data_IF_924581460920
#
_entry.id   IF_924581460920
#
_cell.length_a   1.000
_cell.length_b   1.000
_cell.length_c   1.000
_cell.angle_alpha   90.00
_cell.angle_beta   90.00
_cell.angle_gamma   90.00
#
_symmetry.space_group_name_H-M   'P 1'
#
loop_
_entity.id
_entity.type
_entity.pdbx_description
1 polymer ?
#
# COMPACT_ATOMS: atom_id res chain seq x y z
N UNK A 1 20.21 21.51 -12.12
CA UNK A 1 21.02 20.57 -12.36
C UNK A 1 19.95 18.80 -12.17
N UNK A 2 20.58 18.51 -13.65
CA UNK A 2 19.72 17.46 -13.45
C UNK A 2 20.44 16.10 -12.28
N UNK A 3 19.69 15.81 -11.29
CA UNK A 3 19.37 14.01 -10.33
C UNK A 3 20.42 13.30 -10.46
N UNK A 4 22.01 13.00 -10.18
CA UNK A 4 22.95 12.27 -10.56
C UNK A 4 22.50 11.25 -9.37
N UNK A 5 21.29 10.24 -9.55
CA UNK A 5 20.96 8.89 -8.55
C UNK A 5 21.72 8.11 -9.50
N UNK A 6 22.66 7.64 -9.12
CA UNK A 6 23.63 6.57 -8.92
C UNK A 6 23.36 5.20 -9.31
N UNK A 7 22.94 4.47 -10.28
CA UNK A 7 22.52 3.49 -10.44
C UNK A 7 23.20 2.51 -9.59
N UNK A 8 24.17 2.87 -9.06
CA UNK A 8 24.93 1.63 -8.08
C UNK A 8 24.44 1.34 -7.01
N UNK A 9 23.66 2.64 -6.01
CA UNK A 9 23.47 2.71 -4.23
C UNK A 9 22.58 1.32 -3.93
N UNK A 10 23.23 0.46 -3.64
CA UNK A 10 22.21 -0.80 -3.11
C UNK A 10 21.52 -0.46 -2.12
N UNK A 11 20.32 -0.86 -2.87
CA UNK A 11 18.70 -0.42 -1.32
C UNK A 11 19.32 -0.30 -0.24
N UNK A 12 18.49 1.15 0.25
CA UNK A 12 18.45 1.98 0.90
C UNK A 12 18.02 0.33 2.53
N UNK A 13 18.63 -0.13 3.23
CA UNK A 13 18.43 -1.47 4.18
C UNK A 13 16.86 -0.73 4.90
N UNK A 14 16.61 -1.55 4.41
CA UNK A 14 14.85 -1.45 4.65
C UNK A 14 14.84 -1.54 5.89
N UNK A 15 13.98 -0.48 6.74
CA UNK A 15 13.96 -0.32 7.90
C UNK A 15 13.42 -1.34 9.15
N UNK A 16 13.34 -1.38 9.92
CA UNK A 16 13.14 -2.31 10.82
C UNK A 16 11.55 -3.47 10.39
N UNK A 17 11.79 -4.78 10.41
CA UNK A 17 10.49 -5.53 10.05
C UNK A 17 9.46 -4.63 10.67
N UNK A 18 8.22 -4.96 9.90
CA UNK A 18 6.62 -4.67 11.02
C UNK A 18 6.55 -5.20 11.90
N UNK A 19 5.66 -4.87 13.44
CA UNK A 19 5.53 -5.42 14.39
C UNK A 19 4.34 -6.81 13.80
N UNK A 20 4.77 -8.34 14.46
CA UNK A 20 4.15 -9.68 14.26
C UNK A 20 4.46 -10.53 12.88
N UNK A 21 5.81 -9.88 12.64
CA UNK A 21 6.53 -10.48 11.58
C UNK A 21 7.93 -11.17 11.68
N UNK A 22 8.37 -12.46 11.10
CA UNK A 22 9.37 -12.90 11.60
C UNK A 22 10.05 -12.52 9.81
N UNK A 23 11.62 -12.62 10.05
CA UNK A 23 12.46 -12.07 8.57
C UNK A 23 13.13 -13.85 8.94
N UNK A 24 12.76 -14.46 7.67
CA UNK A 24 13.49 -15.95 7.00
C UNK A 24 14.54 -16.11 6.51
N UNK A 25 14.66 -14.64 6.10
CA UNK A 25 16.06 -14.24 5.22
C UNK A 25 16.16 -13.29 4.22
N UNK A 26 17.27 -13.73 3.28
CA UNK A 26 17.11 -12.53 1.69
C UNK A 26 17.72 -13.26 0.98
N UNK A 27 16.48 -12.72 0.09
CA UNK A 27 16.89 -13.42 -1.78
C UNK A 27 17.37 -12.43 -2.67
N UNK A 28 18.26 -12.29 -3.34
CA UNK A 28 19.07 -11.12 -4.01
C UNK A 28 18.96 -10.18 -3.62
N UNK A 29 18.88 -9.71 -2.13
CA UNK A 29 18.87 -7.96 -1.42
C UNK A 29 17.61 -8.09 -1.11
N UNK A 30 16.45 -8.86 -1.59
CA UNK A 30 15.11 -9.11 -0.98
C UNK A 30 14.90 -9.36 0.60
N UNK A 31 14.55 -8.63 1.45
CA UNK A 31 13.74 -9.12 2.52
C UNK A 31 12.62 -10.29 2.20
N UNK A 32 12.64 -11.40 2.56
CA UNK A 32 11.74 -12.98 2.78
C UNK A 32 11.48 -12.45 4.50
N UNK A 33 9.96 -12.40 4.58
CA UNK A 33 9.03 -12.27 5.87
C UNK A 33 7.71 -12.73 5.81
N UNK A 34 7.07 -13.40 7.41
CA UNK A 34 6.16 -14.26 7.02
C UNK A 34 5.56 -13.69 8.12
N UNK A 35 4.27 -13.27 8.48
CA UNK A 35 3.31 -12.65 9.47
C UNK A 35 3.28 -14.07 10.06
N UNK A 36 3.13 -13.73 11.86
CA UNK A 36 2.30 -14.59 12.36
C UNK A 36 0.99 -15.12 11.97
N UNK A 37 0.17 -13.80 11.61
CA UNK A 37 -1.08 -14.71 10.53
C UNK A 37 -0.81 -15.58 9.84
N UNK A 38 0.15 -16.29 9.19
CA UNK A 38 -0.41 -17.31 8.64
C UNK A 38 -0.14 -18.69 9.71
N UNK A 39 0.44 -18.72 11.01
CA UNK A 39 0.67 -19.49 11.23
C UNK A 39 -0.99 -20.21 11.79
N UNK A 40 -1.86 -19.31 12.20
CA UNK A 40 -3.53 -20.04 12.19
C UNK A 40 -3.81 -21.19 10.87
N UNK A 41 -3.87 -20.77 9.46
CA UNK A 41 -3.82 -21.03 8.25
C UNK A 41 -3.25 -22.12 8.13
N UNK A 42 -1.41 -22.36 8.46
CA UNK A 42 -0.96 -23.28 8.57
C UNK A 42 -1.39 -24.78 9.05
N UNK A 43 -1.22 -24.25 10.24
CA UNK A 43 -2.47 -25.29 11.09
C UNK A 43 -3.38 -25.82 10.89
N UNK A 44 -4.45 -24.85 10.47
CA UNK A 44 -5.58 -25.25 9.67
C UNK A 44 -5.49 -26.46 8.54
N UNK A 45 -4.53 -26.19 7.24
CA UNK A 45 -4.16 -26.67 6.51
C UNK A 45 -3.70 -28.29 7.25
N UNK A 46 -2.56 -27.82 8.02
CA UNK A 46 -1.87 -29.24 8.50
C UNK A 46 -2.86 -30.37 9.31
N UNK A 47 -3.92 -29.83 10.03
CA UNK A 47 -4.83 -30.40 10.21
C UNK A 47 -5.89 -31.13 9.25
N UNK A 48 -6.37 -30.62 8.51
CA UNK A 48 -7.13 -30.27 6.95
C UNK A 48 -6.30 -31.66 6.52
N UNK A 49 -5.26 -31.50 5.95
CA UNK A 49 -4.24 -32.74 5.57
C UNK A 49 -3.88 -34.40 6.11
N UNK A 50 -3.51 -33.88 7.63
CA UNK A 50 -3.33 -35.03 8.35
C UNK A 50 -4.51 -35.89 8.47
N UNK A 51 -5.89 -35.30 8.53
CA UNK A 51 -7.37 -35.50 8.59
C UNK A 51 -7.11 -36.75 7.07
N UNK A 52 -7.03 -36.21 6.10
CA UNK A 52 -7.29 -36.27 4.78
C UNK A 52 -6.15 -38.40 4.91
N UNK A 53 -4.42 -37.79 5.20
CA UNK A 53 -3.96 -38.76 5.28
C UNK A 53 -4.30 -40.08 6.35
N UNK A 54 -4.90 -39.54 7.36
CA UNK A 54 -5.14 -40.41 8.44
C UNK A 54 -6.63 -41.60 7.94
N UNK A 55 -7.60 -40.96 7.02
CA UNK A 55 -8.16 -41.35 6.26
C UNK A 55 -7.89 -42.96 5.57
N UNK A 56 -6.82 -42.56 4.59
CA UNK A 56 -6.58 -43.52 3.24
C UNK A 56 -5.21 -44.12 3.84
N UNK A 57 -4.77 -43.62 5.10
CA UNK A 57 -3.48 -44.17 5.49
C UNK A 57 -3.50 -44.63 6.74
N UNK A 58 -5.09 -45.44 7.52
CA UNK A 58 -4.60 -45.43 9.07
C UNK A 58 -3.24 -45.73 9.70
N UNK A 59 -2.75 -46.91 8.91
CA UNK A 59 -1.43 -47.63 9.88
C UNK A 59 -0.27 -46.40 9.93
N UNK A 60 -0.45 -45.15 9.22
CA UNK A 60 0.45 -44.50 9.41
C UNK A 60 1.10 -43.72 11.09
N UNK A 61 -0.76 -44.33 11.68
CA UNK A 61 -0.89 -43.17 13.04
C UNK A 61 -0.16 -41.92 13.40
N UNK A 62 0.89 -41.33 14.06
CA UNK A 62 1.47 -40.50 14.38
C UNK A 62 2.16 -39.71 13.07
N UNK A 63 2.71 -40.66 12.31
CA UNK A 63 3.40 -40.04 11.07
C UNK A 63 2.53 -39.04 10.09
N UNK A 64 1.36 -39.38 10.33
CA UNK A 64 0.21 -38.20 9.56
C UNK A 64 0.58 -37.21 9.63
N UNK A 65 1.10 -36.70 10.78
CA UNK A 65 1.43 -35.22 11.20
C UNK A 65 2.66 -34.99 10.56
N UNK A 66 3.59 -35.35 10.59
CA UNK A 66 4.86 -35.29 9.54
C UNK A 66 4.51 -35.14 8.26
N UNK A 67 3.88 -35.61 7.70
CA UNK A 67 3.46 -36.07 6.71
C UNK A 67 2.96 -34.23 6.28
N UNK A 68 1.75 -34.20 7.51
CA UNK A 68 1.01 -32.59 6.97
C UNK A 68 1.98 -31.55 7.52
N UNK A 69 2.93 -31.45 7.86
CA UNK A 69 4.05 -30.66 8.59
C UNK A 69 4.61 -30.62 7.10
N UNK A 70 5.37 -31.17 6.78
CA UNK A 70 6.04 -31.26 5.10
C UNK A 70 4.82 -30.97 4.01
N UNK A 71 3.96 -31.36 3.68
CA UNK A 71 2.51 -30.85 3.15
C UNK A 71 2.50 -29.20 3.12
N UNK A 72 2.26 -28.76 4.43
CA UNK A 72 2.42 -27.22 4.40
C UNK A 72 3.95 -26.58 4.09
N UNK A 73 5.12 -27.16 4.49
CA UNK A 73 5.87 -26.44 4.14
C UNK A 73 6.03 -26.31 2.81
N UNK A 74 5.75 -27.73 1.53
CA UNK A 74 5.97 -27.34 0.78
C UNK A 74 5.06 -26.27 -0.63
N UNK A 75 3.65 -26.18 0.48
CA UNK A 75 2.67 -25.53 0.31
C UNK A 75 3.42 -23.85 0.36
N UNK A 76 3.97 -23.48 1.21
CA UNK A 76 4.56 -21.86 1.56
C UNK A 76 5.45 -21.94 0.92
N UNK A 77 5.99 -23.07 0.17
CA UNK A 77 7.27 -23.17 -0.55
C UNK A 77 6.78 -22.41 -1.91
N UNK A 78 5.70 -22.79 -2.38
CA UNK A 78 5.07 -22.77 -3.61
C UNK A 78 4.19 -21.45 -3.95
N UNK A 79 3.91 -20.95 -2.67
CA UNK A 79 3.51 -19.49 -2.00
C UNK A 79 4.90 -18.88 -2.81
N UNK A 80 5.90 -18.79 -2.14
CA UNK A 80 7.47 -18.10 -2.01
C UNK A 80 7.14 -17.89 -3.38
N UNK A 81 7.42 -19.09 -4.39
CA UNK A 81 7.60 -19.37 -6.02
C UNK A 81 6.80 -18.40 -6.46
N UNK A 82 5.59 -18.37 -6.47
CA UNK A 82 4.53 -17.30 -6.74
C UNK A 82 4.99 -15.55 -6.55
N UNK A 83 5.20 -15.25 -5.30
CA UNK A 83 5.33 -14.00 -4.87
C UNK A 83 6.98 -13.95 -5.64
N UNK A 84 7.92 -15.02 -5.45
CA UNK A 84 9.55 -14.44 -6.28
C UNK A 84 8.66 -14.21 -7.74
N UNK A 85 8.02 -15.01 -8.32
CA UNK A 85 7.74 -14.74 -9.72
C UNK A 85 7.70 -13.36 -10.13
N UNK A 86 7.07 -12.72 -9.25
CA UNK A 86 6.07 -11.59 -8.92
C UNK A 86 7.37 -10.32 -9.32
N UNK A 87 8.33 -10.75 -7.90
CA UNK A 87 9.15 -9.96 -7.48
C UNK A 87 10.24 -9.74 -9.00
N UNK A 88 10.71 -10.85 -9.51
CA UNK A 88 11.60 -11.33 -10.48
C UNK A 88 11.39 -10.40 -11.53
N UNK A 89 9.68 -10.29 -11.78
CA UNK A 89 9.73 -9.55 -13.43
C UNK A 89 9.62 -8.10 -12.88
N UNK A 90 9.10 -8.08 -11.47
CA UNK A 90 9.03 -6.09 -11.42
C UNK A 90 10.75 -5.39 -11.61
N UNK A 91 11.72 -6.86 -11.37
CA UNK A 91 13.20 -6.43 -11.13
C UNK A 91 13.81 -5.69 -12.51
N UNK A 92 13.59 -7.05 -13.58
CA UNK A 92 13.20 -7.09 -14.73
C UNK A 92 12.93 -5.90 -15.75
N UNK A 93 11.93 -4.90 -14.79
CA UNK A 93 11.56 -3.66 -15.91
C UNK A 93 12.22 -3.15 -14.64
N UNK A 94 13.57 -2.82 -13.83
CA UNK A 94 13.85 -1.81 -13.39
C UNK A 94 13.22 -1.49 -12.05
N UNK A 95 11.75 -1.85 -11.66
CA UNK A 95 10.81 -1.53 -10.38
C UNK A 95 12.11 -2.40 -9.20
N UNK A 96 11.92 -1.45 -8.46
CA UNK A 96 12.79 -1.62 -6.70
C UNK A 96 12.02 -2.80 -6.20
N UNK A 97 12.40 -3.79 -5.54
CA UNK A 97 12.03 -4.68 -4.45
C UNK A 97 12.38 -4.96 -3.28
N UNK A 98 11.64 -4.28 -2.27
CA UNK A 98 12.48 -4.05 -0.98
C UNK A 98 12.21 -5.48 -0.18
N UNK A 99 10.92 -6.03 -0.04
CA UNK A 99 10.31 -7.34 0.77
C UNK A 99 9.39 -8.18 0.33
N UNK A 100 9.13 -9.18 0.57
CA UNK A 100 8.09 -10.38 0.46
C UNK A 100 8.19 -10.98 1.39
N UNK A 101 6.49 -10.66 1.43
CA UNK A 101 5.95 -11.26 2.81
C UNK A 101 4.64 -12.12 2.62
N UNK A 102 5.11 -12.95 3.20
CA UNK A 102 4.19 -14.45 3.20
C UNK A 102 3.59 -14.38 4.44
N UNK A 103 1.60 -13.93 3.88
CA UNK A 103 0.72 -14.11 5.17
C UNK A 103 -0.73 -14.49 3.78
N UNK A 104 -1.40 -14.61 5.21
CA UNK A 104 -2.78 -14.91 4.25
C UNK A 104 -3.49 -13.93 3.69
N UNK A 105 -3.40 -12.71 4.16
CA UNK A 105 -4.58 -12.02 3.98
C UNK A 105 -4.03 -10.67 3.13
N UNK A 106 -2.87 -10.85 3.48
CA UNK A 106 -1.61 -9.59 3.13
C UNK A 106 -0.22 -10.23 2.30
N UNK A 107 0.07 -11.32 1.93
CA UNK A 107 1.10 -12.05 1.08
C UNK A 107 1.10 -11.09 -0.37
N UNK A 108 1.96 -10.32 -0.45
CA UNK A 108 2.23 -9.61 -1.44
C UNK A 108 3.90 -9.18 -1.45
N UNK A 109 4.55 -8.86 -2.36
CA UNK A 109 5.77 -8.27 -2.74
C UNK A 109 5.68 -6.55 -2.68
N UNK A 110 6.35 -6.37 -1.54
CA UNK A 110 6.65 -4.64 -1.82
C UNK A 110 7.42 -4.40 -2.59
N UNK A 111 7.01 -3.43 -3.83
CA UNK A 111 7.45 -2.93 -4.54
C UNK A 111 7.24 -1.74 -4.41
N UNK A 112 8.47 -0.98 -4.53
CA UNK A 112 9.29 0.54 -4.62
C UNK A 112 9.23 1.42 -6.20
N UNK A 113 8.02 2.05 -5.93
CA UNK A 113 7.64 2.36 -7.24
C UNK A 113 6.21 2.54 -7.88
N UNK A 114 6.14 3.29 -8.64
CA UNK A 114 4.81 2.95 -9.57
C UNK A 114 5.21 2.54 -11.15
N UNK A 115 4.50 1.55 -11.16
CA UNK A 115 4.75 0.54 -12.98
C UNK A 115 4.53 1.53 -13.76
N UNK A 116 4.76 2.16 -14.46
CA UNK A 116 5.25 3.09 -15.68
C UNK A 116 4.26 3.13 -16.80
N UNK A 117 4.07 1.71 -17.32
CA UNK A 117 3.09 1.04 -18.29
C UNK A 117 2.23 0.10 -17.78
N UNK A 118 1.33 -0.16 -18.85
CA UNK A 118 0.57 -1.02 -18.93
C UNK A 118 0.91 -2.30 -18.79
N UNK A 119 2.06 -2.77 -19.78
CA UNK A 119 2.63 -3.71 -20.01
C UNK A 119 2.99 -4.43 -18.80
N UNK A 120 4.34 -3.50 -17.99
CA UNK A 120 5.06 -3.71 -17.04
C UNK A 120 3.98 -4.34 -15.60
N UNK A 121 2.71 -3.55 -15.81
CA UNK A 121 0.79 -3.87 -14.95
C UNK A 121 0.85 -5.22 -15.07
N UNK A 122 0.80 -5.72 -16.75
CA UNK A 122 0.23 -6.93 -17.14
C UNK A 122 0.90 -8.24 -16.92
N UNK A 123 2.34 -7.96 -17.00
CA UNK A 123 3.62 -8.95 -16.80
C UNK A 123 4.00 -9.03 -15.24
N UNK A 124 4.33 -8.09 -14.75
CA UNK A 124 4.08 -8.30 -13.07
C UNK A 124 3.03 -8.90 -12.51
N UNK A 125 1.66 -8.74 -13.07
CA UNK A 125 0.76 -9.32 -12.64
C UNK A 125 0.27 -11.11 -12.53
N UNK A 126 0.74 -11.42 -14.07
CA UNK A 126 0.43 -12.49 -14.81
C UNK A 126 1.53 -13.74 -14.42
N UNK A 127 2.47 -13.18 -14.02
CA UNK A 127 3.68 -14.05 -14.04
C UNK A 127 3.10 -14.59 -12.56
N UNK A 128 3.04 -14.60 -11.78
CA UNK A 128 2.61 -15.33 -10.05
C UNK A 128 1.85 -16.66 -10.19
N UNK A 129 0.36 -16.15 -11.19
CA UNK A 129 -0.50 -17.51 -11.45
C UNK A 129 -0.12 -18.17 -12.30
N UNK A 130 0.87 -18.04 -13.15
CA UNK A 130 1.36 -18.75 -14.26
C UNK A 130 2.44 -19.51 -13.39
N UNK A 131 3.08 -19.26 -12.73
CA UNK A 131 4.26 -20.17 -11.80
C UNK A 131 3.51 -21.06 -10.82
N UNK A 132 2.39 -20.82 -10.22
CA UNK A 132 1.31 -21.79 -9.41
C UNK A 132 0.96 -22.81 -10.63
N UNK A 133 0.81 -21.98 -11.94
CA UNK A 133 0.11 -23.66 -12.62
C UNK A 133 1.11 -24.19 -13.04
N UNK A 134 2.23 -23.54 -13.31
CA UNK A 134 3.46 -24.37 -13.34
C UNK A 134 3.94 -25.54 -12.33
N UNK A 135 3.88 -24.94 -11.05
CA UNK A 135 4.08 -26.22 -10.14
C UNK A 135 3.20 -26.85 -9.98
N UNK A 136 1.71 -26.21 -9.61
CA UNK A 136 0.67 -27.37 -9.88
C UNK A 136 0.60 -28.49 -10.60
N UNK A 137 1.09 -28.45 -12.42
CA UNK A 137 0.98 -29.23 -13.31
C UNK A 137 1.73 -29.90 -12.84
N UNK A 138 3.60 -29.58 -12.93
CA UNK A 138 4.45 -30.66 -12.23
C UNK A 138 4.65 -31.35 -10.60
N UNK A 139 3.63 -30.64 -10.34
CA UNK A 139 3.44 -31.52 -9.01
C UNK A 139 2.59 -32.71 -8.86
N UNK A 140 1.45 -32.13 -9.79
CA UNK A 140 0.34 -33.27 -9.94
C UNK A 140 0.49 -34.05 -11.19
N UNK A 141 2.00 -33.92 -12.21
CA UNK A 141 2.60 -34.78 -13.09
C UNK A 141 2.94 -35.60 -12.31
N UNK A 142 4.18 -35.46 -11.08
CA UNK A 142 5.01 -35.81 -10.34
C UNK A 142 4.18 -36.87 -9.53
N UNK A 143 2.91 -36.99 -9.19
CA UNK A 143 2.32 -37.87 -8.01
C UNK A 143 1.88 -39.26 -8.87
N UNK A 144 2.05 -38.68 -10.07
CA UNK A 144 2.14 -40.06 -11.34
C UNK A 144 3.30 -41.01 -11.40
N UNK A 145 4.28 -40.61 -10.42
CA UNK A 145 5.05 -41.77 -10.37
C UNK A 145 5.63 -42.61 -9.26
N UNK A 146 3.84 -42.22 -8.14
CA UNK A 146 3.97 -43.11 -6.78
C UNK A 146 2.70 -43.63 -7.02
N UNK A 147 2.71 -44.94 -6.74
CA UNK A 147 1.27 -45.97 -6.93
C UNK A 147 0.95 -45.97 -5.37
N UNK A 148 -0.35 -45.34 -5.03
CA UNK A 148 -1.27 -45.00 -4.06
C UNK A 148 -0.17 -44.93 -2.95
N UNK A 149 0.80 -44.61 -3.01
CA UNK A 149 1.55 -44.34 -1.54
C UNK A 149 1.27 -42.49 -0.87
N UNK A 150 1.72 -42.31 0.31
CA UNK A 150 1.76 -40.65 0.76
C UNK A 150 1.92 -39.76 0.18
N UNK A 151 3.46 -40.67 -1.02
CA UNK A 151 3.73 -39.17 -1.88
C UNK A 151 2.83 -38.66 -2.89
N UNK A 152 2.27 -39.98 -3.54
CA UNK A 152 0.91 -39.66 -4.62
C UNK A 152 -0.13 -38.91 -3.70
N UNK A 153 -0.81 -38.88 -2.55
CA UNK A 153 -1.96 -37.53 -2.27
C UNK A 153 -1.00 -36.50 -2.04
N UNK A 154 0.30 -36.31 -1.14
CA UNK A 154 0.98 -35.20 -1.21
C UNK A 154 1.20 -34.25 -2.17
N UNK A 155 1.50 -35.21 -3.28
CA UNK A 155 1.76 -34.62 -4.67
C UNK A 155 0.71 -33.98 -5.53
N UNK A 156 -0.35 -34.57 -5.45
CA UNK A 156 -1.68 -34.99 -6.12
C UNK A 156 -2.02 -33.44 -5.22
N UNK A 157 -2.46 -33.51 -4.02
CA UNK A 157 -3.12 -32.48 -3.11
C UNK A 157 -2.42 -31.27 -3.60
N UNK A 158 -1.00 -31.09 -3.45
CA UNK A 158 -0.09 -30.27 -3.33
C UNK A 158 -0.47 -29.52 -5.11
N UNK A 159 -0.40 -30.56 -6.20
CA UNK A 159 -0.80 -29.72 -7.55
C UNK A 159 -2.20 -29.30 -7.63
N UNK A 160 -3.17 -30.07 -7.06
CA UNK A 160 -4.56 -29.54 -6.82
C UNK A 160 -4.65 -28.33 -6.18
N UNK A 161 -3.73 -27.68 -4.94
CA UNK A 161 -3.68 -26.54 -4.63
C UNK A 161 -3.17 -25.72 -5.31
N UNK A 162 -2.63 -25.45 -5.92
CA UNK A 162 -1.38 -24.70 -6.34
C UNK A 162 -2.46 -24.18 -7.66
N UNK A 163 -2.55 -25.00 -8.32
CA UNK A 163 -3.80 -24.70 -9.12
C UNK A 163 -5.21 -23.93 -9.43
N UNK A 164 -5.42 -23.98 -8.24
CA UNK A 164 -7.12 -23.47 -7.42
C UNK A 164 -6.06 -22.19 -7.34
N UNK A 165 -4.63 -21.95 -6.75
CA UNK A 165 -4.30 -20.80 -6.03
C UNK A 165 -3.80 -19.60 -7.67
N UNK A 166 -3.42 -20.72 -8.56
CA UNK A 166 -3.39 -19.99 -10.34
C UNK A 166 -4.58 -19.92 -10.68
N UNK A 167 -5.48 -20.43 -10.63
CA UNK A 167 -6.73 -20.22 -11.28
C UNK A 167 -7.19 -18.93 -10.70
N UNK A 168 -7.82 -18.75 -9.19
CA UNK A 168 -8.51 -18.20 -8.45
C UNK A 168 -7.56 -16.54 -8.48
N UNK A 169 -6.25 -16.21 -8.43
CA UNK A 169 -5.59 -15.29 -8.78
C UNK A 169 -5.45 -14.64 -10.54
N UNK A 170 -6.03 -15.48 -10.75
CA UNK A 170 -6.36 -14.68 -12.35
C UNK A 170 -7.67 -14.57 -13.17
N UNK A 171 -8.54 -14.68 -11.71
CA UNK A 171 -9.98 -13.88 -11.89
C UNK A 171 -10.12 -12.58 -11.72
N UNK A 172 -10.72 -11.72 -12.60
CA UNK A 172 -10.42 -10.33 -13.28
C UNK A 172 -11.44 -9.47 -11.71
N UNK A 173 -10.84 -9.64 -10.91
CA UNK A 173 -10.76 -9.01 -9.80
C UNK A 173 -9.95 -8.26 -8.89
N UNK A 174 -10.08 -7.04 -8.26
CA UNK A 174 -9.14 -7.02 -6.92
C UNK A 174 -9.39 -7.14 -5.70
N UNK A 175 -8.74 -7.65 -5.09
CA UNK A 175 -7.30 -7.77 -4.63
C UNK A 175 -6.43 -8.60 -5.38
N UNK A 176 -7.07 -9.57 -6.09
CA UNK A 176 -6.01 -10.48 -6.78
C UNK A 176 -5.80 -10.21 -7.59
N UNK A 177 -4.48 -10.93 -8.23
CA UNK A 177 -4.00 -10.37 -9.49
C UNK A 177 -4.35 -10.43 -10.67
N UNK A 178 -5.12 -11.27 -11.22
CA UNK A 178 -5.90 -10.71 -12.12
C UNK A 178 -6.97 -9.41 -12.17
N UNK A 179 -6.79 -9.32 -10.70
CA UNK A 179 -7.58 -7.72 -10.92
C UNK A 179 -6.47 -6.62 -11.45
N UNK A 180 -5.38 -6.68 -10.73
CA UNK A 180 -4.15 -6.02 -11.65
C UNK A 180 -3.81 -6.63 -13.26
N UNK A 181 -4.24 -7.64 -13.77
CA UNK A 181 -4.37 -7.81 -14.94
C UNK A 181 -5.76 -6.99 -15.62
N UNK A 182 -6.67 -6.80 -15.17
CA UNK A 182 -7.78 -6.29 -15.60
C UNK A 182 -7.37 -4.86 -15.91
N UNK A 183 -6.75 -4.40 -14.06
CA UNK A 183 -6.52 -2.70 -14.80
C UNK A 183 -5.73 -2.65 -15.82
N UNK A 184 -4.78 -3.82 -15.84
CA UNK A 184 -3.54 -3.19 -17.61
C UNK A 184 -4.31 -3.06 -18.16
N UNK A 185 -5.12 -3.59 -18.25
CA UNK A 185 -6.42 -4.01 -19.62
C UNK A 185 -6.95 -2.84 -20.03
N UNK A 186 -7.81 -2.50 -19.01
CA UNK A 186 -8.62 -1.45 -19.25
C UNK A 186 -7.63 0.20 -18.68
N UNK A 187 -6.13 0.19 -18.28
CA UNK A 187 -5.40 1.12 -18.79
C UNK A 187 -5.01 1.32 -20.12
N UNK A 188 -4.33 0.29 -20.68
CA UNK A 188 -4.39 0.34 -21.78
C UNK A 188 -5.21 1.33 -22.95
N UNK A 189 -6.10 0.61 -22.86
CA UNK A 189 -7.27 1.08 -23.54
C UNK A 189 -7.89 2.94 -23.02
N UNK A 190 -7.69 3.00 -21.69
CA UNK A 190 -8.62 4.07 -21.64
C UNK A 190 -7.72 5.39 -21.16
N UNK A 191 -5.78 4.80 -21.28
CA UNK A 191 -4.87 5.46 -21.55
C UNK A 191 -4.70 6.61 -19.64
N UNK A 192 -5.66 5.73 -18.71
CA UNK A 192 -5.99 6.29 -17.23
C UNK A 192 -6.23 4.66 -16.18
N UNK A 193 -5.09 4.84 -15.52
CA UNK A 193 -4.77 4.17 -14.81
C UNK A 193 -5.56 3.61 -13.64
N UNK A 194 -6.35 5.24 -13.16
CA UNK A 194 -7.27 5.10 -12.14
C UNK A 194 -8.62 4.68 -12.44
N UNK A 195 -9.02 4.78 -13.83
CA UNK A 195 -10.22 4.28 -14.28
C UNK A 195 -9.92 2.48 -15.11
N UNK A 196 -8.78 2.17 -14.50
CA UNK A 196 -8.12 0.52 -14.63
C UNK A 196 -8.65 0.04 -13.30
N UNK A 197 -8.32 0.94 -12.28
CA UNK A 197 -7.94 0.64 -10.92
C UNK A 197 -9.85 0.42 -10.28
N UNK A 198 -10.38 0.98 -10.52
CA UNK A 198 -12.34 1.48 -10.23
C UNK A 198 -12.77 0.36 -10.95
N UNK A 199 -12.56 -0.22 -12.27
CA UNK A 199 -13.07 -1.06 -12.79
C UNK A 199 -12.76 -2.23 -12.29
N UNK A 200 -11.66 -2.35 -12.01
CA UNK A 200 -10.91 -3.86 -11.43
C UNK A 200 -11.52 -4.45 -9.94
N UNK A 201 -11.82 -2.95 -8.97
CA UNK A 201 -12.03 -2.85 -7.74
C UNK A 201 -13.90 -3.38 -7.65
N UNK A 202 -14.68 -3.10 -8.97
CA UNK A 202 -15.72 -2.73 -9.29
C UNK A 202 -16.09 -4.82 -9.38
N UNK A 203 -15.15 -5.18 -10.59
CA UNK A 203 -15.31 -6.68 -10.97
C UNK A 203 -14.58 -7.44 -9.51
N UNK A 204 -14.27 -7.05 -8.85
CA UNK A 204 -14.15 -7.80 -6.98
C UNK A 204 -14.54 -7.84 -6.72
N UNK A 205 -15.69 -6.38 -6.25
CA UNK A 205 -17.19 -6.57 -5.71
C UNK A 205 -18.13 -7.85 -6.23
N UNK A 206 -18.19 -7.73 -7.47
CA UNK A 206 -18.96 -8.47 -8.38
C UNK A 206 -18.40 -9.84 -8.35
N UNK A 207 -17.12 -10.23 -8.12
CA UNK A 207 -16.58 -11.51 -7.95
C UNK A 207 -16.92 -11.88 -6.65
N UNK A 208 -16.59 -10.97 -5.55
CA UNK A 208 -17.50 -11.36 -3.83
C UNK A 208 -18.91 -11.56 -4.01
N UNK A 209 -19.81 -10.91 -4.85
CA UNK A 209 -21.09 -11.51 -4.82
C UNK A 209 -21.59 -12.61 -5.05
N UNK A 210 -20.16 -13.33 -5.90
CA UNK A 210 -20.48 -14.32 -7.09
C UNK A 210 -20.02 -15.66 -5.73
N UNK A 211 -19.32 -15.45 -4.68
CA UNK A 211 -18.67 -16.07 -3.89
C UNK A 211 -19.34 -16.16 -3.07
N UNK A 212 -20.08 -15.21 -2.65
CA UNK A 212 -20.92 -15.19 -1.38
C UNK A 212 -22.68 -16.38 -2.18
N UNK A 213 -22.83 -16.27 -3.22
CA UNK A 213 -24.15 -17.14 -3.84
C UNK A 213 -23.39 -18.18 -4.25
N UNK A 214 -22.51 -18.32 -3.94
CA UNK A 214 -21.87 -19.80 -4.99
C UNK A 214 -22.55 -21.15 -4.00
N UNK A 215 -22.63 -21.10 -2.47
CA UNK A 215 -23.34 -22.24 -2.11
C UNK A 215 -24.75 -22.62 -2.69
N UNK A 216 -25.87 -21.45 -2.53
CA UNK A 216 -26.92 -21.81 -3.02
C UNK A 216 -26.68 -22.20 -4.60
N UNK A 217 -25.86 -21.03 -5.43
CA UNK A 217 -25.82 -21.87 -6.83
C UNK A 217 -25.71 -23.44 -7.15
N UNK A 218 -24.86 -24.06 -5.74
CA UNK A 218 -24.28 -25.36 -6.59
C UNK A 218 -25.60 -26.28 -5.73
N UNK A 219 -26.43 -25.63 -5.07
CA UNK A 219 -27.47 -26.61 -5.04
C UNK A 219 -28.46 -26.45 -5.68
N UNK A 220 -28.60 -25.39 -6.52
CA UNK A 220 -29.69 -25.30 -7.38
C UNK A 220 -29.52 -26.50 -8.83
N UNK A 221 -27.68 -26.34 -9.43
CA UNK A 221 -27.44 -26.69 -10.35
C UNK A 221 -27.34 -27.69 -10.05
N UNK A 222 -26.49 -28.48 -9.26
CA UNK A 222 -25.84 -29.89 -8.50
C UNK A 222 -26.90 -31.11 -7.56
N UNK A 223 -27.77 -29.93 -7.36
CA UNK A 223 -28.65 -30.91 -6.34
C UNK A 223 -27.71 -31.12 -4.96
N UNK A 224 -26.76 -30.42 -4.80
CA UNK A 224 -25.56 -30.57 -3.15
C UNK A 224 -26.15 -29.68 -2.36
N UNK A 225 -26.58 -30.26 -1.32
CA UNK A 225 -27.18 -29.17 -0.45
C UNK A 225 -25.70 -28.89 0.86
N UNK A 226 -25.98 -27.56 0.60
CA UNK A 226 -24.43 -26.68 0.89
C UNK A 226 -24.79 -26.76 2.47
N UNK A 227 -22.96 -27.58 3.37
CA UNK A 227 -23.11 -27.53 4.78
C UNK A 227 -22.50 -26.23 5.01
N UNK A 228 -22.94 -26.29 6.52
CA UNK A 228 -22.28 -24.73 7.38
C UNK A 228 -20.74 -24.32 7.22
N UNK A 229 -20.11 -25.10 6.62
CA UNK A 229 -18.65 -24.89 6.65
C UNK A 229 -18.48 -24.47 5.26
N UNK A 230 -19.14 -24.61 3.84
CA UNK A 230 -19.51 -23.80 2.80
C UNK A 230 -19.86 -22.81 2.76
N UNK A 231 -20.80 -22.18 3.43
CA UNK A 231 -21.15 -20.89 3.66
C UNK A 231 -20.24 -19.81 4.35
N UNK A 232 -19.70 -20.29 5.70
CA UNK A 232 -18.04 -19.84 6.47
C UNK A 232 -17.09 -19.62 5.69
N UNK A 233 -16.71 -20.70 4.39
CA UNK A 233 -16.23 -20.70 3.48
C UNK A 233 -16.54 -19.38 2.52
N UNK A 234 -17.33 -19.17 1.81
CA UNK A 234 -18.12 -18.50 1.25
C UNK A 234 -17.92 -17.33 1.73
N UNK A 235 -18.26 -16.95 3.01
CA UNK A 235 -18.58 -15.64 4.00
C UNK A 235 -17.30 -14.72 4.04
N UNK A 236 -16.52 -16.13 4.30
CA UNK A 236 -14.64 -15.50 4.51
C UNK A 236 -14.05 -14.76 3.64
N UNK A 237 -14.27 -15.84 2.56
CA UNK A 237 -13.61 -15.39 0.78
C UNK A 237 -14.21 -13.92 0.52
N UNK A 238 -15.35 -13.94 0.05
CA UNK A 238 -16.68 -12.46 -0.34
C UNK A 238 -15.96 -11.62 0.94
N UNK A 239 -16.33 -11.85 2.28
CA UNK A 239 -15.77 -10.71 2.84
C UNK A 239 -14.06 -10.03 2.75
N UNK A 240 -13.66 -11.22 2.52
CA UNK A 240 -11.97 -10.59 2.12
C UNK A 240 -11.62 -9.84 0.18
N UNK A 241 -12.47 -10.39 -0.29
CA UNK A 241 -12.67 -10.03 -1.78
C UNK A 241 -13.47 -8.68 -1.71
N UNK A 242 -14.32 -8.27 -1.09
CA UNK A 242 -15.04 -6.89 -0.66
C UNK A 242 -13.94 -6.09 0.02
N UNK A 243 -13.93 -6.68 0.95
CA UNK A 243 -13.28 -5.91 1.47
C UNK A 243 -11.57 -5.43 0.92
N UNK A 244 -10.96 -6.33 0.40
CA UNK A 244 -10.16 -5.51 -0.42
C UNK A 244 -10.13 -4.57 -1.84
N UNK A 245 -11.14 -5.26 -2.31
CA UNK A 245 -11.61 -4.23 -3.92
C UNK A 245 -12.32 -3.08 -3.19
N UNK A 246 -12.98 -2.77 -1.69
CA UNK A 246 -13.25 -1.70 -0.90
C UNK A 246 -11.97 -0.48 -0.79
N UNK A 247 -11.30 -1.53 0.01
CA UNK A 247 -9.97 -0.79 0.03
C UNK A 247 -9.46 0.56 -1.27
N UNK A 248 -8.93 -0.71 -2.62
CA UNK A 248 -8.54 -0.27 -3.59
C UNK A 248 -9.20 0.93 -4.52
N UNK A 249 -10.37 0.55 -4.05
CA UNK A 249 -11.19 1.74 -4.45
C UNK A 249 -11.27 3.05 -3.98
N UNK A 250 -11.00 3.19 -2.55
CA UNK A 250 -11.06 4.23 -1.83
C UNK A 250 -9.69 4.60 -2.21
N UNK A 251 -8.34 4.14 -2.38
CA UNK A 251 -6.94 4.40 -2.60
C UNK A 251 -7.26 5.24 -4.00
N UNK A 252 -8.43 4.62 -5.11
CA UNK A 252 -8.02 4.99 -6.34
C UNK A 252 -8.75 6.46 -6.44
N UNK A 253 -9.85 6.68 -5.41
CA UNK A 253 -10.76 7.69 -5.18
C UNK A 253 -9.69 9.23 -4.76
N UNK A 254 -8.79 8.37 -3.76
CA UNK A 254 -7.93 9.55 -2.99
C UNK A 254 -6.93 10.23 -3.77
N UNK A 255 -6.19 9.22 -4.30
CA UNK A 255 -5.20 9.61 -5.19
C UNK A 255 -5.88 10.36 -6.88
N UNK A 256 -6.79 10.17 -7.14
CA UNK A 256 -7.76 10.96 -7.96
C UNK A 256 -7.76 12.31 -7.86
N UNK A 257 -8.04 12.92 -6.16
CA UNK A 257 -7.58 14.50 -5.60
C UNK A 257 -6.95 14.87 -5.42
N UNK A 258 -5.48 14.15 -5.26
CA UNK A 258 -4.36 14.47 -5.25
C UNK A 258 -3.71 16.00 -5.69
N UNK A 259 -3.84 15.79 -7.38
CA UNK A 259 -3.39 16.13 -8.37
C UNK A 259 -4.50 17.51 -8.33
N UNK A 260 -5.32 17.58 -7.54
CA UNK A 260 -6.18 18.89 -7.49
C UNK A 260 -5.55 19.43 -6.34
N UNK A 261 -4.86 19.25 -5.45
CA UNK A 261 -4.07 20.14 -3.99
C UNK A 261 -2.90 20.91 -5.08
N UNK A 262 -3.18 22.16 -5.22
CA UNK A 262 -2.40 23.07 -5.77
C UNK A 262 -2.00 23.71 -4.51
N UNK A 263 -0.78 24.05 -4.10
CA UNK A 263 -0.15 25.17 -2.76
C UNK A 263 -0.61 26.61 -3.17
N UNK A 264 -0.23 26.93 -4.37
CA UNK A 264 -0.56 28.01 -5.17
C UNK A 264 -2.22 28.93 -4.11
N UNK A 265 -3.14 27.32 -4.25
CA UNK A 265 -4.70 28.18 -4.05
C UNK A 265 -4.91 27.82 -2.76
N UNK A 266 -4.08 26.82 -2.33
CA UNK A 266 -4.51 26.80 -0.40
C UNK A 266 -3.20 27.66 0.25
N UNK A 267 -2.43 28.29 0.53
CA UNK A 267 -1.79 29.20 0.52
C UNK A 267 -1.77 30.52 0.86
N UNK A 268 -1.80 30.74 2.39
CA UNK A 268 -2.40 32.13 2.68
C UNK A 268 -1.10 33.00 2.45
N UNK A 269 -1.52 34.22 2.18
CA UNK A 269 -0.27 35.11 1.73
C UNK A 269 0.11 35.82 2.59
N UNK A 270 1.50 35.93 3.07
CA UNK A 270 2.43 36.13 3.97
C UNK A 270 2.83 37.55 3.47
N UNK A 271 3.49 38.22 4.32
CA UNK A 271 4.71 39.68 5.00
C UNK A 271 5.28 38.78 5.80
N UNK A 272 6.95 39.63 4.73
CA UNK A 272 8.02 39.71 5.79
C UNK A 272 8.27 40.77 6.52
N UNK A 273 8.62 40.24 7.78
CA UNK A 273 9.01 41.45 9.05
C UNK A 273 10.32 40.56 9.69
N UNK A 274 11.41 41.58 9.90
CA UNK A 274 12.57 41.80 11.14
C UNK A 274 12.07 41.03 12.45
N UNK A 275 12.40 40.76 12.64
CA UNK A 275 12.81 40.27 13.87
C UNK A 275 11.87 40.71 15.51
N UNK A 276 12.83 41.78 15.29
CA UNK A 276 12.30 43.13 15.91
C UNK A 276 11.24 44.00 15.52
N UNK A 277 10.66 43.30 14.59
CA UNK A 277 9.08 44.50 14.40
C UNK A 277 8.30 44.12 15.57
N UNK A 278 7.60 45.45 16.05
CA UNK A 278 6.56 45.12 17.03
C UNK A 278 5.77 44.05 16.68
N UNK A 279 4.57 43.65 17.27
CA UNK A 279 3.57 43.11 16.81
C UNK A 279 2.10 43.83 16.63
N UNK A 280 2.15 44.94 17.16
CA UNK A 280 1.07 45.81 16.54
C UNK A 280 1.52 46.34 14.94
N UNK A 281 2.27 46.68 14.74
CA UNK A 281 2.88 46.82 13.53
C UNK A 281 2.80 45.70 12.28
N UNK A 282 3.33 44.49 12.21
CA UNK A 282 2.93 43.34 11.88
C UNK A 282 1.97 43.12 11.46
N UNK A 283 0.88 42.87 12.64
CA UNK A 283 -0.69 43.25 12.69
C UNK A 283 -1.43 44.47 10.70
N UNK A 284 -0.67 45.42 11.58
CA UNK A 284 -1.15 46.13 10.67
C UNK A 284 -0.93 46.02 9.00
N UNK A 285 0.44 45.76 9.32
CA UNK A 285 0.92 45.50 7.53
C UNK A 285 0.56 44.07 7.00
N UNK A 286 0.04 43.18 7.91
CA UNK A 286 -0.50 42.41 7.39
C UNK A 286 -1.90 42.28 6.72
N UNK A 287 -2.77 43.36 7.94
CA UNK A 287 -4.28 44.11 7.76
C UNK A 287 -3.94 44.73 5.81
N UNK A 288 -3.23 45.50 5.91
CA UNK A 288 -2.58 46.31 4.78
C UNK A 288 -2.87 45.32 3.68
N UNK A 289 -1.97 44.75 3.76
CA UNK A 289 -1.30 43.78 2.77
C UNK A 289 -2.45 42.74 2.15
N UNK A 290 -3.93 42.53 2.90
CA UNK A 290 -4.47 41.29 3.30
C UNK A 290 -3.47 40.17 3.12
N UNK A 291 -2.55 39.94 3.84
CA UNK A 291 -1.61 38.95 4.27
C UNK A 291 -2.98 37.75 5.48
N UNK A 292 -2.63 36.72 5.69
CA UNK A 292 -3.53 35.80 6.28
C UNK A 292 -2.25 34.86 7.13
N UNK A 293 -0.98 35.57 6.95
CA UNK A 293 -0.17 35.13 8.07
C UNK A 293 1.40 36.30 8.03
N UNK A 294 2.21 35.79 9.15
CA UNK A 294 3.17 36.67 9.12
C UNK A 294 4.74 36.03 8.99
N UNK A 295 5.45 36.06 8.39
CA UNK A 295 6.84 35.03 8.25
C UNK A 295 8.59 36.27 9.09
N UNK A 296 8.74 35.64 9.63
CA UNK A 296 10.15 36.49 10.29
C UNK A 296 11.26 36.14 9.37
N UNK A 297 11.90 37.23 8.89
CA UNK A 297 13.26 37.21 8.48
C UNK A 297 14.34 37.40 9.45
N UNK A 298 15.40 37.12 8.53
CA UNK A 298 16.97 37.38 9.60
C UNK A 298 17.47 38.76 8.82
N UNK A 299 18.49 39.20 9.07
CA UNK A 299 19.41 40.33 8.76
C UNK A 299 19.61 40.36 6.82
N UNK A 300 20.02 39.11 6.71
CA UNK A 300 19.98 38.43 5.57
C UNK A 300 18.69 38.31 4.12
N UNK A 301 17.40 38.71 4.74
CA UNK A 301 16.22 38.27 4.31
C UNK A 301 15.71 36.85 4.64
N UNK A 302 16.50 36.05 4.84
CA UNK A 302 15.99 34.60 5.18
C UNK A 302 14.90 34.26 5.99
N UNK A 303 13.79 33.35 5.56
CA UNK A 303 13.00 33.35 6.78
C UNK A 303 13.41 31.88 7.76
N UNK A 304 12.87 32.32 9.09
CA UNK A 304 13.52 31.28 9.66
C UNK A 304 12.69 31.65 10.94
N UNK A 305 11.26 31.72 11.13
CA UNK A 305 10.25 31.77 12.00
C UNK A 305 9.35 32.14 11.40
N UNK A 306 7.82 31.69 12.03
CA UNK A 306 6.42 31.88 11.85
C UNK A 306 5.62 32.52 12.75
N UNK A 307 4.87 33.83 12.62
CA UNK A 307 3.73 33.97 13.68
C UNK A 307 2.23 33.29 13.70
N UNK A 308 2.26 32.25 13.99
CA UNK A 308 0.69 31.38 14.49
C UNK A 308 -0.29 32.61 14.69
N UNK A 309 -1.39 32.82 14.25
CA UNK A 309 -2.44 33.55 14.60
C UNK A 309 -3.27 33.54 16.11
N UNK A 310 -2.76 31.65 16.40
CA UNK A 310 -2.82 31.44 18.19
C UNK A 310 -2.02 32.41 18.90
N UNK A 311 -1.10 32.92 19.09
CA UNK A 311 0.30 33.27 19.46
C UNK A 311 -0.19 34.82 19.27
N UNK A 312 -0.82 35.66 18.06
CA UNK A 312 -1.46 37.25 17.89
C UNK A 312 -2.29 36.58 18.97
N UNK A 313 -2.96 36.12 18.69
CA UNK A 313 -4.54 35.57 19.79
C UNK A 313 -4.31 36.17 21.16
N UNK A 314 -3.42 35.46 21.49
CA UNK A 314 -3.14 34.96 23.07
C UNK A 314 -1.85 36.39 23.68
N UNK A 315 -1.75 37.60 22.29
CA UNK A 315 -1.59 38.82 23.17
C UNK A 315 -2.57 39.76 23.26
N UNK A 316 -3.08 40.07 24.15
CA UNK A 316 -3.69 41.67 24.36
C UNK A 316 -3.25 42.67 23.61
N UNK A 317 -4.53 43.47 22.85
CA UNK A 317 -4.26 44.36 22.03
C UNK A 317 -3.11 45.64 22.55
N UNK A 318 -3.45 46.08 24.18
CA UNK A 318 -2.76 46.89 24.85
C UNK A 318 -0.65 46.83 24.56
N UNK A 319 -1.00 45.40 24.60
CA UNK A 319 0.84 44.84 24.37
C UNK A 319 1.40 44.34 23.15
N UNK A 320 0.56 44.45 22.70
CA UNK A 320 0.96 44.27 20.47
C UNK A 320 2.03 45.33 20.40
N UNK A 321 2.13 46.84 21.21
CA UNK A 321 3.17 47.85 20.45
C UNK A 321 4.42 47.60 21.29
N UNK A 322 4.35 46.45 22.57
CA UNK A 322 5.94 46.67 23.46
C UNK A 322 5.60 44.97 22.93
N UNK A 323 5.35 43.80 22.36
CA UNK A 323 5.72 42.83 22.34
C UNK A 323 6.57 43.36 20.67
N UNK A 324 7.68 41.56 20.58
CA UNK A 324 8.17 41.72 19.44
C UNK A 324 7.57 40.42 18.88
N UNK A 325 7.66 40.85 17.16
CA UNK A 325 7.21 39.47 16.33
C UNK A 325 8.32 38.31 16.76
N UNK A 326 8.99 37.88 17.43
CA UNK A 326 10.92 37.15 17.20
C UNK A 326 9.84 35.96 18.88
N UNK A 327 9.19 37.40 20.27
CA UNK A 327 8.46 36.94 21.21
C UNK A 327 7.07 35.71 20.90
N UNK A 328 6.56 36.08 19.72
CA UNK A 328 5.35 35.29 19.74
C UNK A 328 5.73 33.97 18.27
N UNK A 329 7.16 33.70 17.99
CA UNK A 329 6.94 33.27 16.80
C UNK A 329 7.52 32.00 16.85
N UNK A 330 7.50 30.73 15.97
CA UNK A 330 8.05 29.99 15.91
C UNK A 330 9.09 29.51 15.26
N UNK A 331 10.54 28.54 15.41
CA UNK A 331 11.17 29.08 14.29
C UNK A 331 10.52 27.64 13.65
N UNK A 332 10.97 27.81 11.93
CA UNK A 332 10.78 26.60 11.15
C UNK A 332 11.99 25.83 10.68
N UNK A 333 11.68 24.80 10.86
CA UNK A 333 12.72 23.47 10.75
C UNK A 333 12.77 23.37 9.11
N UNK A 334 13.70 23.06 8.37
CA UNK A 334 13.78 22.41 7.63
C UNK A 334 13.26 21.29 6.67
N UNK A 335 12.13 20.63 7.47
CA UNK A 335 11.15 20.01 7.03
C UNK A 335 10.00 20.54 7.01
N UNK A 336 9.66 21.90 7.31
CA UNK A 336 8.68 22.44 7.35
C UNK A 336 8.57 23.68 6.28
N UNK A 337 9.22 23.08 4.97
CA UNK A 337 9.10 24.48 4.28
C UNK A 337 8.78 23.50 3.05
N UNK A 338 7.62 24.32 2.11
CA UNK A 338 6.75 23.69 0.81
C UNK A 338 7.19 24.60 -0.51
N UNK A 339 7.40 24.19 -1.93
CA UNK A 339 7.66 24.74 -2.54
C UNK A 339 6.23 25.19 -3.10
N UNK A 340 6.06 26.61 -3.88
CA UNK A 340 4.74 26.89 -4.01
C UNK A 340 4.19 26.00 -5.67
N UNK A 341 5.04 25.07 -5.91
CA UNK A 341 4.79 24.26 -7.09
C UNK A 341 4.97 22.80 -7.22
N UNK A 342 4.87 22.64 -5.43
CA UNK A 342 4.96 21.17 -5.09
C UNK A 342 2.95 20.18 -5.04
N UNK A 343 3.32 19.09 -5.95
CA UNK A 343 3.03 18.56 -5.97
C UNK A 343 1.78 17.93 -4.57
N UNK A 344 0.26 17.78 -4.92
CA UNK A 344 -0.45 17.04 -3.64
C UNK A 344 0.18 15.72 -2.60
N UNK A 345 1.31 15.11 -3.81
CA UNK A 345 1.81 13.87 -2.82
C UNK A 345 2.89 14.22 -2.43
N UNK A 346 3.94 15.62 -2.66
CA UNK A 346 4.90 16.02 -1.94
C UNK A 346 4.32 16.93 -1.01
N UNK A 347 3.11 17.40 -1.21
CA UNK A 347 2.82 17.84 0.13
C UNK A 347 2.36 16.89 1.39
N UNK A 348 2.06 15.78 0.90
CA UNK A 348 1.65 14.75 1.90
C UNK A 348 2.66 14.30 2.78
N UNK A 349 3.49 14.32 1.76
CA UNK A 349 5.25 13.23 2.02
C UNK A 349 5.82 14.52 3.59
N UNK A 350 5.76 15.73 3.16
CA UNK A 350 5.96 16.27 3.99
C UNK A 350 5.85 16.72 4.93
N UNK A 351 4.25 16.74 5.20
CA UNK A 351 2.98 16.50 6.41
C UNK A 351 3.18 15.11 7.05
N UNK A 352 3.96 14.43 6.38
CA UNK A 352 3.49 13.00 7.38
C UNK A 352 5.43 12.57 7.64
N UNK A 353 6.13 13.41 7.05
CA UNK A 353 7.95 13.06 7.71
C UNK A 353 7.65 14.39 8.43
N UNK A 354 7.50 15.35 8.64
CA UNK A 354 7.09 16.63 9.99
C UNK A 354 6.28 17.09 9.83
N UNK A 355 5.70 16.89 10.80
CA UNK A 355 4.06 16.96 11.62
C UNK A 355 3.98 18.56 11.85
N UNK A 356 3.59 19.33 11.71
CA UNK A 356 3.09 20.54 11.79
C UNK A 356 2.17 21.48 11.30
N UNK A 357 1.42 22.41 12.50
CA UNK A 357 0.12 23.02 11.97
C UNK A 357 0.18 24.14 10.50
N UNK A 358 1.49 24.33 10.87
CA UNK A 358 1.85 25.64 9.43
C UNK A 358 2.80 25.27 8.57
N UNK A 359 3.15 25.24 7.25
CA UNK A 359 4.66 25.06 6.86
C UNK A 359 5.00 26.74 6.14
N UNK A 360 6.03 27.27 5.78
CA UNK A 360 6.44 28.18 5.16
C UNK A 360 6.12 27.76 4.01
N UNK A 361 5.94 28.54 3.04
CA UNK A 361 5.59 28.33 1.44
C UNK A 361 6.67 29.10 0.64
N UNK A 362 7.22 28.15 -0.20
CA UNK A 362 8.24 29.34 -0.51
C UNK A 362 8.38 29.36 -2.16
N UNK A 363 8.53 30.66 -3.16
CA UNK A 363 8.00 30.18 -4.49
C UNK A 363 9.72 29.71 -5.31
N UNK A 364 9.43 29.52 -6.45
CA UNK A 364 10.36 29.01 -7.05
C UNK A 364 12.02 29.70 -6.72
N UNK A 365 11.79 31.07 -6.72
CA UNK A 365 13.13 31.93 -6.86
C UNK A 365 13.67 32.13 -5.07
N UNK A 366 12.84 31.40 -3.95
CA UNK A 366 13.41 30.98 -2.91
C UNK A 366 12.79 32.10 -1.91
N UNK A 367 12.03 33.30 -2.47
CA UNK A 367 11.29 33.85 -1.72
C UNK A 367 10.20 33.55 -0.86
N UNK A 368 9.52 34.33 0.05
CA UNK A 368 8.45 33.76 0.65
C UNK A 368 7.34 34.16 -0.02
N UNK A 369 6.29 33.18 -0.40
CA UNK A 369 4.88 33.17 -1.07
C UNK A 369 3.73 33.04 -0.32
N UNK A 370 4.16 32.52 1.14
CA UNK A 370 2.74 32.52 2.18
C UNK A 370 3.50 30.92 2.81
N UNK A 371 1.83 30.82 3.89
CA UNK A 371 1.85 29.76 4.84
C UNK A 371 1.15 28.91 4.43
N UNK A 372 1.22 27.76 4.37
CA UNK A 372 0.11 26.97 4.09
C UNK A 372 -0.10 25.80 5.88
N UNK A 373 -1.40 26.32 6.09
CA UNK A 373 -1.65 25.66 7.34
C UNK A 373 -2.08 24.36 6.80
N UNK A 374 -2.23 23.12 7.65
CA UNK A 374 -2.90 21.79 7.83
C UNK A 374 -4.57 21.52 7.38
N UNK A 375 -4.63 22.45 8.07
CA UNK A 375 -6.32 22.45 8.28
C UNK A 375 -6.33 22.88 7.31
N UNK A 376 -6.33 23.97 6.44
CA UNK A 376 -6.44 24.30 4.85
C UNK A 376 -6.35 22.90 3.60
N UNK A 377 -5.27 22.22 4.00
CA UNK A 377 -5.17 21.18 3.44
C UNK A 377 -6.14 20.16 3.81
N UNK A 378 -6.87 19.85 4.72
CA UNK A 378 -7.69 19.13 4.77
C UNK A 378 -9.13 19.62 4.62
N UNK A 379 -9.17 20.88 4.65
CA UNK A 379 -10.33 21.09 4.40
C UNK A 379 -10.40 21.34 2.56
N UNK A 380 -9.10 20.83 1.34
CA UNK A 380 -9.17 20.96 -0.01
C UNK A 380 -9.62 19.78 -0.04
N UNK A 381 -8.77 18.63 0.88
CA UNK A 381 -8.66 16.95 0.46
C UNK A 381 -10.53 16.75 0.93
N UNK A 382 -11.27 17.54 1.88
CA UNK A 382 -12.56 17.33 2.18
C UNK A 382 -13.62 17.57 1.66
N UNK A 383 -13.30 18.50 0.50
CA UNK A 383 -13.81 18.76 -0.77
C UNK A 383 -15.37 20.37 -0.06
N UNK A 384 -14.90 20.85 -0.18
CA UNK A 384 -15.67 21.86 -0.14
C UNK A 384 -15.33 23.30 -0.90
#
# INVERSE_FOLDING_TARGET
>A
MPDSRDPQNPAQPAGPPPPGTWVLGRVRGIRLTMRFTWLPVAMLLAIGFAAIIGQQFPELGGWRYVAAFAFVVAFTVSILIHELAHALMAMRFGIGVSEINLGFFAAGTHIEGERKSPLEEFAVSVVGPIASLIVGGLAYLGSRAFDEAVGYVALWELGVANLIVGVTNLLPGLPLDGGWVLRAIVWKFTGNMHTGTIAAAWAGRILAMAVLALPVLLEEIWGRQPSMVDFLIALLVGFFLWSGSTASLMQARLRRKLPALQVRTMARRAIAVHSGTPLAEAVRLAGESHAGAVVVIDGDGKPHALVSETAVAAVAPNQRPWTTVSEVSTRIGAGHIIGVNDTGEEILATLREHPASEYLVLDADGGVYGVLATADVERAFRGR
#
